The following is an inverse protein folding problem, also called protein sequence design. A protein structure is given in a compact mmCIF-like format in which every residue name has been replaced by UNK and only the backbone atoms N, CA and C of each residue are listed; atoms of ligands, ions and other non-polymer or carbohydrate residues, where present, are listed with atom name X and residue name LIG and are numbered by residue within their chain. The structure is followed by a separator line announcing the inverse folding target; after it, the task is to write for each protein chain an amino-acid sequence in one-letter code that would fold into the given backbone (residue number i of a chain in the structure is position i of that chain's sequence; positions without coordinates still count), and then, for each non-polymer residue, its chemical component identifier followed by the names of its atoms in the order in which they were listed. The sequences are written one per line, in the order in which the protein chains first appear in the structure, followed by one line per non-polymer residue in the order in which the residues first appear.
data_IF_746009534970
#
_entry.id   IF_746009534970
#
_cell.length_a   1.000
_cell.length_b   1.000
_cell.length_c   1.000
_cell.angle_alpha   90.00
_cell.angle_beta   90.00
_cell.angle_gamma   90.00
#
_symmetry.space_group_name_H-M   'P 1'
#
loop_
_entity.id
_entity.type
_entity.pdbx_description
1 polymer ?
#
# COMPACT_ATOMS: atom_id res chain seq x y z
N UNK A 1 -25.41 -11.53 1.91
CA UNK A 1 -23.50 -11.62 1.96
C UNK A 1 -22.75 -10.56 1.39
N UNK A 2 -22.69 -11.10 -0.10
CA UNK A 2 -21.98 -10.53 -1.36
C UNK A 2 -22.23 -8.69 -0.89
N UNK A 3 -23.53 -8.17 -0.83
CA UNK A 3 -23.83 -6.84 -0.82
C UNK A 3 -22.95 -6.48 0.57
N UNK A 4 -22.97 -7.00 1.41
CA UNK A 4 -21.87 -6.47 2.41
C UNK A 4 -20.37 -6.02 2.20
N UNK A 5 -20.18 -7.06 1.42
CA UNK A 5 -18.50 -6.82 0.85
C UNK A 5 -18.53 -6.17 -0.03
N UNK A 6 -20.04 -5.24 -0.64
CA UNK A 6 -19.35 -4.57 -1.36
C UNK A 6 -19.21 -3.22 -1.10
N UNK A 7 -20.14 -2.80 0.15
CA UNK A 7 -19.84 -1.72 1.13
C UNK A 7 -18.61 -1.59 2.15
N UNK A 8 -17.98 -2.69 2.03
CA UNK A 8 -17.19 -2.58 3.14
C UNK A 8 -15.81 -2.27 2.41
N UNK A 9 -15.40 -0.62 2.54
CA UNK A 9 -13.86 -0.58 1.70
C UNK A 9 -13.20 0.34 2.89
N UNK A 10 -13.20 -0.32 4.36
CA UNK A 10 -11.75 -0.18 5.14
C UNK A 10 -11.99 1.32 5.65
N UNK A 11 -12.61 2.39 5.47
CA UNK A 11 -12.89 3.76 5.77
C UNK A 11 -14.33 3.63 6.47
N UNK A 12 -15.41 3.08 6.15
CA UNK A 12 -16.93 3.38 6.68
C UNK A 12 -16.77 2.40 7.94
N UNK A 13 -17.04 2.79 9.17
CA UNK A 13 -17.24 2.08 10.25
C UNK A 13 -18.46 0.66 10.14
N UNK A 14 -18.63 0.09 10.65
CA UNK A 14 -19.58 -1.24 11.11
C UNK A 14 -21.05 -0.20 11.25
N UNK A 15 -21.10 0.71 11.81
CA UNK A 15 -22.36 1.36 12.22
C UNK A 15 -22.75 2.31 11.21
N UNK A 16 -22.47 2.86 9.87
CA UNK A 16 -22.16 3.64 8.50
C UNK A 16 -22.62 2.39 7.73
N UNK A 17 -21.99 1.48 7.60
CA UNK A 17 -22.74 0.03 6.60
C UNK A 17 -23.73 -0.08 6.83
N UNK A 18 -24.57 -0.60 8.33
CA UNK A 18 -25.56 -1.00 9.08
C UNK A 18 -26.84 -0.33 8.95
N UNK A 19 -26.28 1.07 8.65
CA UNK A 19 -26.96 2.15 8.64
C UNK A 19 -27.50 2.45 6.78
N UNK A 20 -26.40 1.92 5.89
CA UNK A 20 -26.56 2.71 5.02
C UNK A 20 -27.29 1.42 4.20
N UNK A 21 -27.04 0.33 4.74
CA UNK A 21 -27.73 -1.31 4.14
C UNK A 21 -29.05 -1.56 4.88
N UNK A 22 -29.90 -0.49 5.59
CA UNK A 22 -31.09 -0.70 6.21
C UNK A 22 -30.99 -1.85 6.85
N UNK A 23 -29.98 -2.58 7.30
CA UNK A 23 -29.66 -3.51 8.32
C UNK A 23 -29.35 -3.51 9.86
N UNK A 24 -29.85 -4.04 10.37
CA UNK A 24 -29.49 -4.16 12.07
C UNK A 24 -28.01 -4.29 12.50
N UNK A 25 -27.56 -3.81 12.98
CA UNK A 25 -26.47 -4.27 13.66
C UNK A 25 -25.94 -5.23 14.26
N UNK A 26 -26.90 -6.02 14.59
CA UNK A 26 -26.45 -7.34 15.41
C UNK A 26 -26.18 -8.33 14.01
N UNK A 27 -27.60 -8.15 12.86
CA UNK A 27 -27.57 -9.02 12.19
C UNK A 27 -26.07 -9.31 11.23
N UNK A 28 -25.48 -7.75 10.69
CA UNK A 28 -24.79 -7.24 10.49
C UNK A 28 -23.75 -7.15 11.20
N UNK A 29 -23.07 -7.55 12.55
CA UNK A 29 -22.10 -7.87 12.96
C UNK A 29 -22.10 -9.77 13.16
N UNK A 30 -23.08 -10.46 13.12
CA UNK A 30 -23.23 -12.18 13.25
C UNK A 30 -22.76 -12.27 11.42
N UNK A 31 -22.93 -11.45 10.43
CA UNK A 31 -22.39 -11.62 8.56
C UNK A 31 -20.75 -11.23 8.93
N UNK A 32 -20.21 -10.35 9.36
CA UNK A 32 -18.80 -9.74 9.77
C UNK A 32 -18.19 -10.83 10.35
N UNK A 33 -18.86 -11.27 11.33
CA UNK A 33 -17.86 -12.54 12.17
C UNK A 33 -17.37 -13.52 11.42
N UNK A 34 -18.83 -13.74 10.56
CA UNK A 34 -18.24 -15.16 9.52
C UNK A 34 -17.41 -14.90 8.50
N UNK A 35 -17.28 -13.88 8.17
CA UNK A 35 -16.65 -13.65 7.03
C UNK A 35 -15.15 -13.09 7.65
N UNK A 36 -15.06 -12.91 8.31
CA UNK A 36 -13.43 -13.01 9.07
C UNK A 36 -13.23 -14.38 9.64
N UNK A 37 -13.96 -15.37 9.81
CA UNK A 37 -13.49 -16.59 10.31
C UNK A 37 -13.83 -17.16 9.15
N UNK A 38 -14.08 -17.19 7.77
CA UNK A 38 -13.91 -17.64 6.19
C UNK A 38 -12.42 -16.79 6.11
N UNK A 39 -11.54 -15.82 6.59
CA UNK A 39 -10.75 -15.03 5.66
C UNK A 39 -11.10 -14.10 4.80
N UNK A 40 -12.13 -14.18 4.34
CA UNK A 40 -13.10 -13.16 2.82
C UNK A 40 -12.67 -11.32 3.42
N UNK A 41 -12.52 -11.29 4.89
CA UNK A 41 -12.39 -9.90 4.92
C UNK A 41 -11.25 -9.88 6.07
N UNK A 42 -10.54 -8.68 6.11
CA UNK A 42 -9.43 -8.30 7.54
C UNK A 42 -9.75 -6.72 8.16
N UNK A 43 -9.86 -7.16 9.60
CA UNK A 43 -9.81 -5.59 9.97
C UNK A 43 -8.46 -4.91 9.71
N UNK A 44 -8.96 -3.54 9.28
CA UNK A 44 -7.99 -2.67 8.36
C UNK A 44 -7.74 -2.02 10.12
N UNK A 45 -6.30 -2.38 10.56
CA UNK A 45 -5.94 -2.04 12.01
C UNK A 45 -5.36 -0.38 11.78
N UNK A 46 -5.92 1.01 11.60
CA UNK A 46 -5.55 2.16 11.68
C UNK A 46 -4.21 2.53 12.96
N UNK A 47 -3.13 1.61 12.23
CA UNK A 47 -1.79 2.33 12.77
C UNK A 47 -0.82 1.29 11.91
N UNK A 48 -0.66 1.46 10.78
CA UNK A 48 0.14 0.88 10.04
C UNK A 48 0.91 1.51 9.90
N UNK A 49 2.18 0.99 10.40
CA UNK A 49 4.25 1.51 10.20
C UNK A 49 3.70 2.96 8.92
N UNK A 50 3.98 3.73 9.15
CA UNK A 50 4.26 4.59 7.75
C UNK A 50 6.06 4.59 7.24
N UNK A 51 5.79 4.45 6.12
CA UNK A 51 6.87 4.82 5.58
C UNK A 51 7.92 6.22 5.66
N UNK A 52 8.89 6.23 6.53
CA UNK A 52 9.48 7.60 6.62
C UNK A 52 9.90 8.29 5.46
N UNK A 53 9.90 9.69 5.20
CA UNK A 53 10.25 10.14 4.38
C UNK A 53 11.83 10.06 3.44
N UNK A 54 12.54 9.77 4.64
CA UNK A 54 14.03 9.45 4.99
C UNK A 54 14.32 8.18 3.82
N UNK A 55 13.52 6.99 3.44
CA UNK A 55 13.32 6.67 2.36
C UNK A 55 12.85 6.95 1.12
N UNK A 56 12.01 7.92 0.91
CA UNK A 56 11.70 8.38 -0.56
C UNK A 56 12.73 9.16 -0.98
N UNK A 57 13.61 9.99 -0.37
CA UNK A 57 14.96 10.57 -0.57
C UNK A 57 15.68 9.71 -1.09
N UNK A 58 16.33 8.42 -0.50
CA UNK A 58 17.02 7.66 -0.78
C UNK A 58 16.46 6.76 -2.46
N UNK A 59 14.99 6.36 -2.05
CA UNK A 59 14.35 6.12 -3.38
C UNK A 59 14.50 6.59 -5.05
N UNK A 60 14.35 8.13 -4.44
CA UNK A 60 14.35 9.08 -5.34
C UNK A 60 15.96 9.17 -6.24
N UNK A 61 17.15 9.24 -5.24
CA UNK A 61 18.65 9.24 -5.39
C UNK A 61 18.82 7.95 -6.13
N UNK A 62 18.38 6.69 -5.87
CA UNK A 62 18.65 5.49 -6.42
C UNK A 62 17.96 5.46 -7.67
N UNK A 63 16.79 5.59 -7.71
CA UNK A 63 15.82 5.80 -9.09
C UNK A 63 16.41 6.71 -10.16
N UNK A 64 16.94 7.82 -9.40
CA UNK A 64 17.38 9.00 -10.77
C UNK A 64 19.27 8.12 -10.60
N UNK A 65 19.59 8.00 -10.35
CA UNK A 65 20.62 6.91 -10.90
C UNK A 65 20.61 6.38 -12.14
N UNK A 66 19.20 5.34 -12.36
CA UNK A 66 18.65 4.55 -13.23
C UNK A 66 18.32 5.57 -14.44
N UNK A 67 17.27 6.50 -14.26
CA UNK A 67 16.41 6.90 -14.88
C UNK A 67 16.65 8.55 -14.83
N UNK A 68 17.15 8.91 -14.35
CA UNK A 68 17.46 10.27 -14.48
C UNK A 68 16.74 11.45 -13.82
N UNK A 69 16.49 12.68 -13.73
CA UNK A 69 15.55 13.74 -13.42
C UNK A 69 14.29 13.26 -13.33
N UNK A 70 13.75 12.37 -14.55
CA UNK A 70 12.23 11.68 -14.19
C UNK A 70 12.27 11.02 -12.82
N UNK A 71 12.56 10.86 -12.22
CA UNK A 71 12.55 9.94 -11.09
C UNK A 71 11.40 10.43 -10.09
N UNK A 72 11.71 11.37 -10.10
CA UNK A 72 10.38 12.20 -8.73
C UNK A 72 9.10 12.17 -9.51
N UNK A 73 9.13 12.09 -10.68
CA UNK A 73 7.80 11.84 -11.36
C UNK A 73 6.88 10.53 -12.07
N UNK A 74 8.32 9.54 -11.78
CA UNK A 74 7.56 8.20 -11.57
C UNK A 74 7.57 7.66 -10.67
N UNK A 75 7.92 8.00 -9.37
CA UNK A 75 7.78 7.62 -7.90
C UNK A 75 6.12 8.42 -7.56
N UNK A 76 5.92 9.21 -8.04
CA UNK A 76 4.92 10.21 -7.85
C UNK A 76 3.57 8.87 -8.55
N UNK A 77 3.68 9.05 -9.88
CA UNK A 77 2.70 7.98 -10.56
C UNK A 77 2.60 6.88 -9.49
N UNK A 78 3.69 6.49 -9.72
CA UNK A 78 3.52 4.96 -8.84
C UNK A 78 2.90 4.90 -7.48
N UNK A 79 3.02 5.88 -6.77
CA UNK A 79 2.47 5.97 -5.67
C UNK A 79 0.74 6.64 -5.93
N UNK A 80 0.52 7.33 -6.47
CA UNK A 80 -0.89 7.77 -7.29
C UNK A 80 -1.43 6.47 -7.80
N UNK A 81 -0.88 5.19 -8.51
CA UNK A 81 -1.32 4.45 -8.76
C UNK A 81 -1.77 3.40 -7.77
N UNK A 82 -1.13 3.60 -6.69
CA UNK A 82 -1.07 2.39 -5.47
C UNK A 82 -1.97 3.50 -4.80
N UNK A 83 -3.04 4.18 -4.95
CA UNK A 83 -3.45 5.23 -4.26
C UNK A 83 -3.25 6.32 -2.88
N UNK A 84 -1.52 5.96 -2.74
CA UNK A 84 -0.83 6.75 -1.78
C UNK A 84 -0.20 8.11 -2.29
N UNK A 85 0.06 8.68 -1.11
CA UNK A 85 1.37 9.80 -1.66
C UNK A 85 2.66 9.42 -1.07
N UNK A 86 3.66 10.19 -0.61
CA UNK A 86 4.80 10.70 -0.33
C UNK A 86 4.35 10.62 1.54
N UNK A 87 3.65 11.34 2.33
CA UNK A 87 3.56 11.46 3.16
C UNK A 87 2.15 10.25 3.89
N UNK A 88 1.78 9.27 3.41
CA UNK A 88 0.77 8.34 3.80
C UNK A 88 0.81 6.78 3.08
N UNK A 89 2.23 6.67 2.76
CA UNK A 89 2.64 5.36 2.09
C UNK A 89 3.15 4.12 3.08
N UNK A 90 2.21 2.98 3.26
CA UNK A 90 1.74 2.36 4.37
C UNK A 90 3.53 1.57 3.91
N UNK A 91 3.88 0.67 4.91
CA UNK A 91 5.69 0.29 4.98
C UNK A 91 5.67 -0.78 4.18
N UNK A 92 4.18 -1.70 5.00
CA UNK A 92 4.31 -3.46 4.34
C UNK A 92 4.18 -3.22 2.43
N UNK A 93 3.40 -2.24 2.10
CA UNK A 93 3.36 -1.93 0.58
C UNK A 93 4.73 -1.52 -0.09
N UNK A 94 6.25 -1.84 0.46
CA UNK A 94 7.02 -0.75 -0.03
C UNK A 94 7.54 -1.99 -1.47
N UNK A 95 7.06 -3.21 -1.67
CA UNK A 95 7.49 -4.13 -2.78
C UNK A 95 6.84 -4.11 -3.64
N UNK A 96 5.40 -3.82 -3.32
CA UNK A 96 4.61 -3.33 -4.84
C UNK A 96 5.02 -2.36 -5.48
N UNK A 97 5.30 -1.04 -4.23
CA UNK A 97 6.03 0.06 -4.99
C UNK A 97 7.59 -0.73 -5.82
N UNK A 98 8.38 -1.00 -5.25
CA UNK A 98 9.40 -1.21 -6.22
C UNK A 98 9.66 -2.39 -7.52
N UNK A 99 8.58 -3.48 -7.47
CA UNK A 99 7.71 -3.92 -8.46
C UNK A 99 7.10 -3.38 -9.47
N UNK A 100 6.69 -2.04 -9.51
CA UNK A 100 6.10 -0.74 -10.34
C UNK A 100 6.93 0.22 -10.74
N UNK A 101 8.20 -0.07 -9.92
CA UNK A 101 9.18 0.97 -10.48
C UNK A 101 10.70 0.42 -11.14
N UNK A 102 10.63 -0.83 -10.71
CA UNK A 102 11.88 -1.92 -11.66
C UNK A 102 11.91 -1.93 -12.98
N UNK A 103 9.77 -2.11 -13.61
CA UNK A 103 10.31 -2.44 -14.78
C UNK A 103 10.62 -1.02 -15.84
N UNK A 104 10.12 -0.06 -14.96
CA UNK A 104 10.95 1.42 -15.76
C UNK A 104 12.17 1.75 -16.18
N UNK A 105 13.20 0.75 -15.62
CA UNK A 105 14.61 0.63 -15.18
C UNK A 105 15.02 -0.01 -16.64
N UNK A 106 15.02 0.76 -18.20
CA UNK A 106 15.23 -0.26 -19.12
C UNK A 106 17.07 -1.33 -18.75
N UNK A 107 17.68 -0.50 -18.24
CA UNK A 107 19.10 -1.09 -18.06
C UNK A 107 18.99 -1.98 -17.06
N UNK A 108 19.41 -3.23 -18.01
CA UNK A 108 19.10 -4.37 -16.65
C UNK A 108 20.16 -4.36 -15.69
N UNK A 109 21.73 -4.07 -16.28
CA UNK A 109 22.70 -3.96 -14.82
C UNK A 109 21.86 -3.28 -13.60
N UNK A 110 21.11 -1.68 -13.93
CA UNK A 110 21.35 -1.01 -13.05
C UNK A 110 19.59 -1.07 -12.88
N UNK A 111 18.54 -1.69 -12.79
CA UNK A 111 17.66 -2.53 -12.78
C UNK A 111 18.17 -3.80 -11.21
N UNK A 112 19.07 -4.18 -11.41
CA UNK A 112 19.34 -5.34 -10.43
C UNK A 112 20.24 -4.78 -9.02
N UNK A 113 21.11 -3.36 -9.45
CA UNK A 113 21.57 -2.66 -8.59
C UNK A 113 20.61 -2.01 -7.63
N UNK A 114 19.53 -1.35 -8.17
CA UNK A 114 18.62 -0.79 -7.90
C UNK A 114 17.88 -1.43 -6.84
N UNK A 115 17.35 -2.52 -7.18
CA UNK A 115 16.86 -3.04 -6.07
C UNK A 115 17.28 -4.13 -5.03
N UNK A 116 18.74 -4.23 -5.52
CA UNK A 116 19.79 -4.88 -4.23
C UNK A 116 19.84 -3.61 -3.05
N UNK A 117 19.99 -2.69 -3.47
CA UNK A 117 20.12 -1.32 -3.04
C UNK A 117 18.98 -1.07 -2.11
N UNK A 118 17.69 -0.95 -2.79
CA UNK A 118 16.53 -0.79 -1.70
C UNK A 118 16.35 -1.99 -0.92
N UNK A 119 16.50 -3.16 -1.53
CA UNK A 119 16.36 -4.41 -0.27
C UNK A 119 17.49 -4.36 0.72
N UNK A 120 18.28 -3.72 0.75
CA UNK A 120 19.61 -3.29 1.63
C UNK A 120 18.67 -2.69 2.60
N UNK A 121 18.46 -1.02 2.53
CA UNK A 121 17.77 -0.26 3.39
C UNK A 121 16.47 -0.93 3.96
N UNK A 122 15.77 -1.74 3.33
CA UNK A 122 14.11 -2.04 3.81
C UNK A 122 14.63 -3.05 4.51
N UNK A 123 16.19 -3.50 5.00
CA UNK A 123 16.47 -4.88 5.91
C UNK A 123 17.14 -4.56 7.34
N UNK A 124 17.71 -3.21 6.70
CA UNK A 124 18.52 -2.55 7.35
C UNK A 124 17.74 -1.93 9.27
N UNK A 125 16.42 -1.88 9.08
CA UNK A 125 15.42 -1.64 10.23
C UNK A 125 15.57 -0.66 10.61
N UNK A 126 16.36 0.71 9.55
CA UNK A 126 16.44 2.19 9.78
C UNK A 126 15.20 2.96 8.31
N UNK A 127 13.98 2.11 8.93
CA UNK A 127 13.00 2.71 7.89
C UNK A 127 11.48 2.79 8.74
#
# INVERSE_FOLDING_TARGET
MLSVIQELDGKKTIGMVAKNMGLELEKLKGIIAKLLTHGIIALVSQSMPMMKEDFFVYLTDQLSLATGPMAEVLIDEALATLGYNLTNFPKHRVQELIDLLAPRIFREEKRAVFKQNLYKKILSKEV
#
